data_IF_842466701838
#
_entry.id   IF_842466701838
#
_cell.length_a   1.000
_cell.length_b   1.000
_cell.length_c   1.000
_cell.angle_alpha   90.00
_cell.angle_beta   90.00
_cell.angle_gamma   90.00
#
_symmetry.space_group_name_H-M   'P 1'
#
loop_
_entity.id
_entity.type
_entity.pdbx_description
1 polymer ?
#
# COMPACT_ATOMS: atom_id res chain seq x y z
N UNK A 1 31.60 3.34 21.86
CA UNK A 1 31.14 2.48 23.32
C UNK A 1 31.43 3.69 24.48
N UNK A 2 30.11 4.32 24.38
CA UNK A 2 30.05 5.28 25.74
C UNK A 2 29.04 5.30 26.56
N UNK A 3 29.06 4.63 27.72
CA UNK A 3 27.54 4.47 28.45
C UNK A 3 27.68 5.60 29.38
N UNK A 4 26.74 6.70 29.60
CA UNK A 4 26.56 7.61 30.51
C UNK A 4 24.97 7.24 30.64
N UNK A 5 24.61 6.64 32.28
CA UNK A 5 24.15 6.48 33.00
C UNK A 5 23.24 8.01 33.13
N UNK A 6 21.66 7.98 33.14
CA UNK A 6 20.80 8.66 33.43
C UNK A 6 19.77 8.05 34.52
N UNK A 7 19.88 7.98 35.45
CA UNK A 7 17.96 8.24 36.58
C UNK A 7 17.05 7.03 36.34
N UNK A 8 16.61 6.36 37.09
CA UNK A 8 15.34 5.96 37.17
C UNK A 8 14.32 6.62 36.66
N UNK A 9 13.59 6.53 35.60
CA UNK A 9 12.45 7.10 35.63
C UNK A 9 11.18 5.83 36.03
N UNK A 10 10.60 5.64 36.42
CA UNK A 10 9.73 5.04 37.17
C UNK A 10 8.65 4.63 36.20
N UNK A 11 8.73 3.50 35.03
CA UNK A 11 8.04 3.00 34.19
C UNK A 11 7.04 2.75 34.62
N UNK A 12 5.76 3.40 34.88
CA UNK A 12 4.35 3.03 34.90
C UNK A 12 4.29 2.31 33.77
N UNK A 13 4.19 1.01 34.04
CA UNK A 13 3.71 -0.24 33.19
C UNK A 13 2.03 -0.33 33.14
N UNK A 14 1.54 0.57 31.81
CA UNK A 14 0.90 0.84 31.28
C UNK A 14 -0.37 -0.57 30.96
N UNK A 15 -0.82 -1.41 31.80
CA UNK A 15 -0.90 -2.68 30.84
C UNK A 15 -2.12 -3.37 29.94
N UNK A 16 -2.37 -1.69 29.79
CA UNK A 16 -3.92 -1.81 28.51
C UNK A 16 -2.79 -2.23 27.43
N UNK A 17 -1.93 -1.43 26.92
CA UNK A 17 -1.34 -1.42 25.98
C UNK A 17 -0.78 -2.63 25.20
N UNK A 18 -0.52 -3.50 26.32
CA UNK A 18 0.14 -4.96 26.01
C UNK A 18 -1.57 -6.18 25.86
N UNK A 19 -2.16 -5.97 26.82
CA UNK A 19 -3.74 -6.66 26.07
C UNK A 19 -4.26 -6.31 24.34
N UNK A 20 -4.24 -4.72 24.45
CA UNK A 20 -4.27 -4.56 22.91
C UNK A 20 -3.43 -5.67 21.53
N UNK A 21 -2.35 -5.69 22.08
CA UNK A 21 -1.56 -6.61 21.07
C UNK A 21 -1.86 -7.77 20.80
N UNK A 22 -1.70 -8.47 22.28
CA UNK A 22 -2.50 -9.95 22.02
C UNK A 22 -3.71 -10.14 22.10
N UNK A 23 -4.71 -9.49 21.95
CA UNK A 23 -6.22 -9.48 21.08
C UNK A 23 -5.78 -9.17 19.78
N UNK A 24 -4.89 -9.02 18.89
CA UNK A 24 -4.60 -8.94 17.81
C UNK A 24 -4.91 -10.16 17.17
N UNK A 25 -5.62 -10.12 16.14
CA UNK A 25 -5.60 -11.50 15.20
C UNK A 25 -3.58 -11.96 14.91
N UNK A 26 -3.35 -12.91 15.39
CA UNK A 26 -1.77 -13.85 14.82
C UNK A 26 -1.79 -13.93 13.17
N UNK A 27 -1.85 -12.99 12.53
CA UNK A 27 -1.48 -13.56 10.96
C UNK A 27 -0.02 -14.32 11.13
N UNK A 28 -0.44 -15.25 10.07
CA UNK A 28 1.27 -15.85 9.95
C UNK A 28 1.65 -14.82 8.74
N UNK A 29 3.20 -14.45 8.94
CA UNK A 29 4.22 -13.49 8.55
C UNK A 29 4.26 -14.37 7.26
N UNK A 30 4.21 -15.68 6.78
CA UNK A 30 4.85 -16.31 5.96
C UNK A 30 3.78 -16.98 4.77
N UNK A 31 2.29 -16.50 5.40
CA UNK A 31 1.11 -16.36 4.32
C UNK A 31 1.02 -15.62 3.79
N UNK A 32 1.38 -14.66 4.84
CA UNK A 32 1.12 -12.79 4.29
C UNK A 32 2.51 -12.86 3.27
N UNK A 33 3.33 -13.19 3.12
CA UNK A 33 4.25 -12.96 2.20
C UNK A 33 4.43 -13.94 0.60
N UNK A 34 3.39 -15.38 1.35
CA UNK A 34 2.85 -15.78 -0.62
C UNK A 34 2.29 -14.90 -0.81
N UNK A 35 1.18 -14.13 -0.29
CA UNK A 35 -0.15 -13.92 -0.52
C UNK A 35 0.34 -12.31 -1.52
N UNK A 36 1.31 -11.99 -1.12
CA UNK A 36 2.38 -10.64 -1.27
C UNK A 36 3.03 -11.17 -2.81
N UNK A 37 3.66 -12.30 -2.93
CA UNK A 37 4.36 -12.70 -3.55
C UNK A 37 3.26 -13.38 -4.93
N UNK A 38 2.26 -13.97 -4.60
CA UNK A 38 0.92 -13.85 -5.27
C UNK A 38 0.76 -13.05 -6.32
N UNK A 39 0.09 -11.76 -5.57
CA UNK A 39 -0.34 -10.52 -6.28
C UNK A 39 0.69 -9.96 -7.31
N UNK A 40 2.23 -10.16 -6.35
CA UNK A 40 3.11 -9.65 -7.64
C UNK A 40 3.40 -10.55 -8.85
N UNK A 41 3.22 -11.89 -8.98
CA UNK A 41 2.57 -12.43 -9.98
C UNK A 41 2.10 -12.19 -11.22
N UNK A 42 0.29 -12.05 -10.30
CA UNK A 42 -0.56 -11.13 -10.81
C UNK A 42 -0.29 -10.07 -11.51
N UNK A 43 0.85 -9.03 -11.20
CA UNK A 43 0.86 -7.54 -11.87
C UNK A 43 2.03 -8.17 -12.97
N UNK A 44 2.81 -8.90 -13.12
CA UNK A 44 3.52 -9.15 -13.86
C UNK A 44 2.73 -10.07 -14.91
N UNK A 45 1.73 -11.07 -14.76
CA UNK A 45 1.08 -11.97 -15.56
C UNK A 45 0.01 -10.61 -16.42
N UNK A 46 0.10 -9.70 -15.61
CA UNK A 46 -1.46 -8.45 -16.30
C UNK A 46 -0.78 -7.91 -17.33
N UNK A 47 0.67 -7.94 -17.46
CA UNK A 47 1.32 -7.40 -18.46
C UNK A 47 0.78 -7.16 -20.13
N UNK A 48 0.54 -8.83 -20.10
CA UNK A 48 0.27 -10.12 -21.15
C UNK A 48 -1.06 -9.40 -21.87
N UNK A 49 -2.09 -8.84 -20.81
CA UNK A 49 -3.64 -8.53 -21.19
C UNK A 49 -3.60 -6.97 -21.57
N UNK A 50 -2.79 -6.20 -21.22
CA UNK A 50 -2.69 -4.65 -21.38
C UNK A 50 -2.62 -4.22 -22.72
N UNK A 51 -2.86 -3.16 -22.62
CA UNK A 51 -2.40 -2.72 -24.72
C UNK A 51 -1.16 -2.20 -24.21
N UNK A 52 -0.56 -2.05 -25.52
CA UNK A 52 1.02 -1.75 -25.38
C UNK A 52 1.62 -0.62 -25.21
N UNK A 53 1.97 0.14 -24.62
CA UNK A 53 2.58 1.40 -24.35
C UNK A 53 3.56 2.01 -25.14
N UNK A 54 3.71 2.97 -26.03
CA UNK A 54 4.99 3.41 -27.00
C UNK A 54 5.39 4.83 -26.57
N UNK A 55 6.76 5.18 -26.72
CA UNK A 55 7.79 6.18 -26.24
C UNK A 55 7.88 6.26 -25.21
N UNK A 56 8.66 7.38 -24.71
CA UNK A 56 9.33 7.40 -23.49
C UNK A 56 7.87 7.72 -22.26
N UNK A 57 8.17 7.06 -21.23
CA UNK A 57 7.41 6.73 -20.24
C UNK A 57 7.70 7.58 -19.12
N UNK A 58 6.70 7.89 -18.30
CA UNK A 58 7.20 8.58 -16.86
C UNK A 58 5.88 8.16 -16.04
N UNK A 59 6.24 7.86 -14.95
CA UNK A 59 5.38 7.25 -13.60
C UNK A 59 4.98 8.27 -12.40
N UNK A 60 3.71 7.97 -11.75
CA UNK A 60 3.54 9.04 -10.55
C UNK A 60 3.24 8.06 -9.57
N UNK A 61 3.56 8.91 -8.46
CA UNK A 61 2.89 8.00 -7.45
C UNK A 61 1.78 8.82 -6.46
N UNK A 62 0.42 8.77 -6.57
CA UNK A 62 -0.03 9.25 -6.11
C UNK A 62 -0.61 8.65 -4.26
N UNK A 63 -0.61 9.18 -3.46
CA UNK A 63 -1.26 8.90 -2.14
C UNK A 63 -2.33 9.74 -1.87
N UNK A 64 -3.32 8.67 -1.28
CA UNK A 64 -4.87 9.67 -0.90
C UNK A 64 -4.73 9.14 0.72
N UNK A 65 -5.12 9.99 1.22
CA UNK A 65 -5.19 10.51 2.91
C UNK A 65 -5.91 11.57 3.40
N UNK A 66 -6.95 11.39 4.84
CA UNK A 66 -7.60 12.26 5.10
C UNK A 66 -6.77 14.09 5.06
N UNK A 67 -8.03 14.89 5.20
CA UNK A 67 -7.95 16.06 4.99
C UNK A 67 -7.07 16.85 6.15
N UNK A 68 -6.90 16.08 7.15
CA UNK A 68 -6.35 16.94 8.59
C UNK A 68 -5.13 16.07 8.61
N UNK A 69 -4.25 14.89 7.62
CA UNK A 69 -3.14 14.26 8.34
C UNK A 69 -1.67 15.37 7.66
N UNK A 70 -0.98 15.40 8.33
CA UNK A 70 0.35 16.46 8.47
C UNK A 70 1.07 16.07 7.11
N UNK A 71 0.91 16.45 6.19
CA UNK A 71 1.69 16.33 4.92
C UNK A 71 3.21 16.57 4.99
N UNK A 72 4.47 15.76 4.53
CA UNK A 72 5.86 16.14 4.69
C UNK A 72 6.04 16.92 3.76
N UNK A 73 7.14 18.54 4.37
CA UNK A 73 7.26 19.40 3.21
C UNK A 73 7.84 19.10 2.16
N UNK A 74 8.47 17.51 1.18
CA UNK A 74 8.85 17.50 0.21
C UNK A 74 7.71 16.64 -0.97
N UNK A 75 6.13 16.63 -0.20
CA UNK A 75 5.33 16.15 -1.13
C UNK A 75 4.30 17.82 -1.30
N UNK A 76 3.86 17.75 -2.69
CA UNK A 76 2.80 18.24 -2.97
C UNK A 76 1.35 18.04 -3.23
N UNK A 77 0.64 18.96 -3.50
CA UNK A 77 -0.95 18.39 -3.40
C UNK A 77 -0.53 18.19 -5.43
N UNK A 78 -1.36 17.16 -5.29
CA UNK A 78 -1.93 16.67 -7.09
C UNK A 78 -3.30 16.23 -7.64
N UNK A 79 -3.39 17.34 -8.74
CA UNK A 79 -4.69 16.45 -9.03
C UNK A 79 -4.94 15.27 -9.30
N UNK A 80 -6.16 14.74 -9.23
CA UNK A 80 -6.50 13.60 -9.55
C UNK A 80 -5.91 12.59 -10.66
N UNK A 81 -5.46 11.35 -10.94
CA UNK A 81 -5.00 10.81 -12.24
C UNK A 81 -6.38 10.09 -12.97
N UNK A 82 -7.49 10.75 -13.09
CA UNK A 82 -7.98 10.12 -14.06
C UNK A 82 -7.94 10.27 -15.15
N UNK A 83 -8.23 8.51 -15.71
CA UNK A 83 -8.54 7.87 -17.29
C UNK A 83 -9.51 8.89 -17.81
N UNK A 84 -9.24 9.84 -18.84
CA UNK A 84 -10.06 10.43 -19.56
C UNK A 84 -11.02 9.26 -20.38
N UNK A 85 -12.65 9.28 -20.15
CA UNK A 85 -13.04 8.46 -21.22
C UNK A 85 -13.48 7.57 -20.75
N UNK A 86 -12.86 6.74 -19.25
CA UNK A 86 -13.20 5.73 -18.55
C UNK A 86 -11.82 4.41 -18.97
N UNK A 87 -12.19 3.68 -18.23
CA UNK A 87 -10.84 2.63 -18.38
C UNK A 87 -11.69 1.46 -17.68
N UNK A 88 -11.23 -0.11 -18.32
CA UNK A 88 -11.41 -1.27 -18.12
C UNK A 88 -10.40 -1.45 -16.56
N UNK A 89 -11.56 -2.11 -15.50
CA UNK A 89 -10.56 -2.46 -14.30
C UNK A 89 -10.44 -3.63 -14.44
N UNK A 90 -9.23 -4.11 -13.67
CA UNK A 90 -8.86 -5.81 -13.18
C UNK A 90 -8.33 -5.73 -11.90
N UNK A 91 -9.09 -6.27 -10.96
CA UNK A 91 -9.17 -6.76 -9.85
C UNK A 91 -8.17 -7.63 -9.55
N UNK A 92 -6.99 -7.91 -8.71
CA UNK A 92 -6.35 -8.91 -8.22
C UNK A 92 -6.40 -9.13 -6.84
N UNK A 93 -5.61 -10.03 -6.59
CA UNK A 93 -6.37 -11.00 -5.43
C UNK A 93 -5.87 -9.67 -4.16
N UNK A 94 -6.79 -10.02 -3.86
CA UNK A 94 -6.61 -9.40 -2.29
C UNK A 94 -5.97 -9.77 -1.02
N UNK A 95 -5.38 -9.33 -0.04
CA UNK A 95 -4.66 -9.75 0.94
C UNK A 95 -5.02 -9.23 2.08
N UNK A 96 -4.75 -9.53 3.54
CA UNK A 96 -5.35 -9.19 5.08
C UNK A 96 -3.71 -9.42 5.56
N UNK A 97 -3.64 -8.33 6.18
CA UNK A 97 -2.52 -8.41 7.30
C UNK A 97 -3.41 -8.34 8.94
N UNK A 98 -2.50 -8.25 10.24
CA UNK A 98 -3.23 -7.71 11.29
C UNK A 98 -3.65 -6.51 11.42
N UNK A 99 -3.32 -5.71 10.52
CA UNK A 99 -4.08 -4.52 10.57
C UNK A 99 -4.44 -3.86 9.14
N UNK A 100 -4.71 -4.34 8.32
CA UNK A 100 -4.51 -3.56 6.81
C UNK A 100 -5.49 -4.36 5.95
N UNK A 101 -6.42 -4.60 5.33
CA UNK A 101 -6.74 -5.36 4.18
C UNK A 101 -6.58 -4.57 2.93
N UNK A 102 -5.62 -5.32 1.91
CA UNK A 102 -5.37 -4.39 0.69
C UNK A 102 -5.93 -5.07 -0.83
N UNK A 103 -6.56 -4.24 -1.50
CA UNK A 103 -7.25 -4.63 -2.88
C UNK A 103 -6.62 -3.99 -3.94
N UNK A 104 -5.74 -4.78 -4.32
CA UNK A 104 -4.64 -4.02 -5.35
C UNK A 104 -6.09 -3.83 -7.01
N UNK A 105 -6.25 -2.71 -8.08
CA UNK A 105 -6.38 -2.52 -8.55
C UNK A 105 -5.68 -2.30 -9.92
N UNK A 106 -5.82 -2.62 -11.21
CA UNK A 106 -5.34 -2.24 -12.38
C UNK A 106 -6.61 -1.98 -13.05
N UNK A 107 -6.16 -0.43 -13.63
CA UNK A 107 -7.29 0.72 -14.34
C UNK A 107 -6.53 1.16 -15.48
N UNK A 108 -6.79 0.89 -16.84
CA UNK A 108 -6.42 1.17 -18.20
C UNK A 108 -6.95 1.35 -19.34
N UNK A 109 -6.67 2.07 -19.77
CA UNK A 109 -7.21 2.98 -21.03
C UNK A 109 -7.52 2.03 -22.28
N UNK A 110 -8.78 1.70 -22.60
CA UNK A 110 -8.95 0.31 -24.27
C UNK A 110 -8.70 1.90 -24.92
N UNK A 111 -8.03 1.71 -25.97
CA UNK A 111 -8.04 2.49 -27.01
C UNK A 111 -8.93 1.78 -27.89
N UNK A 112 -10.17 2.51 -28.19
CA UNK A 112 -11.54 1.95 -28.66
C UNK A 112 -11.12 2.13 -31.08
N UNK A 113 -9.68 2.15 -31.46
CA UNK A 113 -9.59 2.34 -32.49
C UNK A 113 -9.41 0.88 -33.25
N UNK A 114 -10.16 0.27 -33.30
CA UNK A 114 -10.33 -0.41 -34.21
C UNK A 114 -11.40 -0.33 -35.38
#
# INVERSE_FOLDING_TARGET
>A
MKVTSLEEEDYDDNDEEKEEEERRPKVDENEIALQIRAVMRQITGSVTFLPTLEGDLTFKVLVYADHDVEVPPTWGDSAPALIKGGGELVRLRSFTTASHQIEPIINYRVDDSI
#
